data_IF_203681362551
#
_entry.id   IF_203681362551
#
_cell.length_a   1.000
_cell.length_b   1.000
_cell.length_c   1.000
_cell.angle_alpha   90.00
_cell.angle_beta   90.00
_cell.angle_gamma   90.00
#
_symmetry.space_group_name_H-M   'P 1'
#
loop_
_entity.id
_entity.type
_entity.pdbx_description
1 polymer ?
#
# COMPACT_ATOMS: atom_id res chain seq x y z
N UNK A 1 37.34 -1.43 41.81
CA UNK A 1 36.02 -1.85 42.36
C UNK A 1 35.20 -2.26 41.49
N UNK A 2 34.99 -3.36 40.96
CA UNK A 2 34.00 -3.65 40.18
C UNK A 2 32.89 -3.93 40.96
N UNK A 3 31.82 -3.46 40.50
CA UNK A 3 30.60 -3.32 41.54
C UNK A 3 29.47 -4.37 40.42
N UNK A 4 29.18 -5.46 41.36
CA UNK A 4 28.81 -6.26 40.05
C UNK A 4 27.07 -6.27 39.61
N UNK A 5 26.41 -5.14 40.65
CA UNK A 5 25.17 -4.62 39.52
C UNK A 5 25.91 -3.59 38.34
N UNK A 6 26.51 -2.93 38.17
CA UNK A 6 27.36 -2.45 37.46
C UNK A 6 27.60 -3.40 35.75
N UNK A 7 27.88 -4.30 36.40
CA UNK A 7 28.15 -5.58 35.36
C UNK A 7 27.17 -6.14 34.70
N UNK A 8 26.25 -6.32 35.73
CA UNK A 8 25.10 -6.35 35.41
C UNK A 8 24.05 -5.37 34.29
N UNK A 9 24.03 -4.51 34.45
CA UNK A 9 23.59 -3.22 33.65
C UNK A 9 23.94 -3.09 32.80
N UNK A 10 25.46 -3.31 32.36
CA UNK A 10 26.18 -2.86 31.46
C UNK A 10 25.64 -4.40 30.36
N UNK A 11 25.87 -5.67 30.73
CA UNK A 11 25.38 -6.94 30.00
C UNK A 11 23.76 -6.44 29.72
N UNK A 12 23.09 -5.87 30.36
CA UNK A 12 21.32 -5.72 29.84
C UNK A 12 21.65 -4.80 29.29
N UNK A 13 22.25 -3.90 29.07
CA UNK A 13 21.85 -2.59 27.68
C UNK A 13 22.85 -2.95 26.61
N UNK A 14 23.94 -4.04 26.52
CA UNK A 14 24.41 -4.82 25.61
C UNK A 14 23.13 -5.62 24.90
N UNK A 15 22.61 -6.55 25.31
CA UNK A 15 21.46 -7.41 25.14
C UNK A 15 20.36 -6.60 24.83
N UNK A 16 20.09 -5.15 25.15
CA UNK A 16 19.33 -5.05 24.75
C UNK A 16 19.56 -4.58 23.09
N UNK A 17 20.65 -3.29 23.18
CA UNK A 17 21.55 -3.22 21.69
C UNK A 17 21.52 -4.31 20.34
N UNK A 18 22.02 -4.96 21.31
CA UNK A 18 22.24 -6.86 20.51
C UNK A 18 20.65 -7.01 19.94
N UNK A 19 19.36 -6.62 20.76
CA UNK A 19 18.19 -7.33 20.10
C UNK A 19 17.73 -6.36 18.99
N UNK A 20 17.84 -5.15 19.42
CA UNK A 20 17.68 -4.14 18.12
C UNK A 20 18.17 -4.35 16.96
N UNK A 21 19.47 -4.33 17.19
CA UNK A 21 20.56 -4.92 16.48
C UNK A 21 19.88 -6.07 15.01
N UNK A 22 19.21 -7.00 16.18
CA UNK A 22 19.37 -8.15 15.22
C UNK A 22 17.44 -7.65 14.42
N UNK A 23 16.68 -7.05 15.41
CA UNK A 23 15.72 -6.54 14.50
C UNK A 23 15.54 -6.14 13.39
N UNK A 24 17.00 -5.22 13.28
CA UNK A 24 17.01 -3.86 12.93
C UNK A 24 17.01 -4.91 10.92
N UNK A 25 18.49 -5.79 11.30
CA UNK A 25 19.38 -6.65 10.57
C UNK A 25 18.33 -8.01 9.93
N UNK A 26 16.80 -7.92 10.56
CA UNK A 26 16.11 -9.39 9.97
C UNK A 26 15.13 -8.33 9.11
N UNK A 27 14.79 -7.34 9.70
CA UNK A 27 13.87 -5.99 8.77
C UNK A 27 14.56 -5.73 7.78
N UNK A 28 15.76 -5.52 7.54
CA UNK A 28 16.66 -5.08 5.95
C UNK A 28 16.80 -6.63 5.30
N UNK A 29 16.79 -7.52 6.00
CA UNK A 29 16.91 -8.84 4.89
C UNK A 29 15.77 -9.16 4.12
N UNK A 30 14.74 -9.29 5.22
CA UNK A 30 13.08 -9.18 4.68
C UNK A 30 12.91 -7.74 3.30
N UNK A 31 13.24 -7.07 3.59
CA UNK A 31 12.91 -5.72 2.38
C UNK A 31 13.93 -6.61 1.13
N UNK A 32 15.05 -6.58 1.35
CA UNK A 32 15.96 -7.54 0.45
C UNK A 32 15.33 -8.50 -0.59
N UNK A 33 14.71 -9.77 0.19
CA UNK A 33 14.08 -10.64 -0.61
C UNK A 33 12.89 -9.77 -1.01
N UNK A 34 12.04 -8.91 -0.76
CA UNK A 34 10.71 -8.68 -0.45
C UNK A 34 10.55 -7.99 -2.62
N UNK A 35 12.48 -6.81 -2.67
CA UNK A 35 12.27 -5.97 -3.65
C UNK A 35 12.98 -6.99 -4.79
N UNK A 36 13.47 -8.13 -4.37
CA UNK A 36 14.29 -9.52 -5.23
C UNK A 36 12.79 -10.15 -5.77
N UNK A 37 11.89 -10.28 -5.26
CA UNK A 37 10.67 -10.90 -5.62
C UNK A 37 9.98 -10.01 -6.43
N UNK A 38 9.97 -8.76 -6.26
CA UNK A 38 9.16 -7.57 -7.17
C UNK A 38 9.61 -7.40 -8.63
N UNK A 39 11.54 -7.28 -8.29
CA UNK A 39 11.67 -7.79 -9.61
C UNK A 39 11.93 -8.63 -10.41
N UNK A 40 11.53 -9.86 -9.88
CA UNK A 40 11.55 -11.09 -10.56
C UNK A 40 9.72 -10.84 -11.27
N UNK A 41 8.95 -10.83 -10.39
CA UNK A 41 7.92 -10.86 -10.83
C UNK A 41 7.51 -9.85 -11.74
N UNK A 42 7.78 -8.50 -11.36
CA UNK A 42 7.30 -7.03 -12.60
C UNK A 42 8.48 -7.64 -13.75
N UNK A 43 9.04 -8.50 -14.06
CA UNK A 43 9.95 -8.96 -15.31
C UNK A 43 8.46 -10.06 -16.01
N UNK A 44 8.56 -11.00 -15.22
CA UNK A 44 7.72 -11.91 -15.44
C UNK A 44 6.34 -12.09 -15.46
N UNK A 45 5.52 -11.39 -14.87
CA UNK A 45 4.30 -11.27 -14.96
C UNK A 45 3.48 -10.81 -16.05
N UNK A 46 4.49 -9.52 -16.87
CA UNK A 46 3.62 -8.89 -17.94
C UNK A 46 4.36 -10.17 -19.28
N UNK A 47 5.19 -10.77 -19.00
CA UNK A 47 5.33 -11.72 -20.42
C UNK A 47 4.22 -12.84 -20.34
N UNK A 48 4.33 -13.73 -19.06
CA UNK A 48 2.88 -14.18 -18.98
C UNK A 48 1.41 -13.62 -18.95
N UNK A 49 1.13 -12.73 -18.90
CA UNK A 49 -0.21 -11.85 -19.49
C UNK A 49 -0.17 -12.27 -21.10
N UNK A 50 1.04 -11.37 -21.48
CA UNK A 50 0.78 -11.21 -22.98
C UNK A 50 0.52 -12.77 -23.68
N UNK A 51 1.49 -13.81 -23.14
CA UNK A 51 1.64 -14.83 -23.79
C UNK A 51 0.16 -15.53 -23.19
N UNK A 52 -0.71 -15.79 -22.21
CA UNK A 52 -2.06 -16.22 -22.40
C UNK A 52 -2.89 -15.67 -22.81
N UNK A 53 -3.09 -14.32 -22.93
CA UNK A 53 -3.67 -13.24 -23.84
C UNK A 53 -3.43 -13.99 -25.35
N UNK A 54 -2.27 -13.82 -25.88
CA UNK A 54 -1.90 -14.81 -27.23
C UNK A 54 -2.71 -15.68 -27.82
N UNK A 55 -2.19 -16.86 -26.60
CA UNK A 55 -2.62 -18.47 -27.04
C UNK A 55 -4.10 -18.63 -26.59
N UNK A 56 -4.57 -18.09 -25.73
CA UNK A 56 -6.84 -18.11 -25.63
C UNK A 56 -7.42 -17.00 -26.22
N UNK A 57 -7.25 -16.01 -26.71
CA UNK A 57 -7.39 -14.72 -27.32
C UNK A 57 -8.42 -13.97 -26.84
N UNK A 58 -8.31 -13.89 -25.48
CA UNK A 58 -8.80 -13.44 -24.56
C UNK A 58 -8.24 -12.01 -24.51
N UNK A 59 -8.58 -10.89 -23.94
CA UNK A 59 -8.58 -9.51 -22.83
C UNK A 59 -6.87 -9.72 -22.06
N UNK A 60 -6.16 -8.90 -22.17
CA UNK A 60 -4.74 -9.27 -21.54
C UNK A 60 -5.41 -8.79 -19.84
N UNK A 61 -5.06 -9.83 -18.99
CA UNK A 61 -5.95 -10.28 -17.87
C UNK A 61 -4.71 -8.93 -17.05
N UNK A 62 -5.68 -8.29 -15.89
CA UNK A 62 -4.97 -7.64 -15.14
C UNK A 62 -4.00 -8.30 -13.82
N UNK A 63 -2.75 -7.78 -14.31
CA UNK A 63 -1.78 -8.13 -13.59
C UNK A 63 -1.06 -7.64 -12.22
N UNK A 64 -1.65 -6.32 -11.70
CA UNK A 64 -1.81 -5.42 -10.96
C UNK A 64 -2.19 -6.04 -9.59
N UNK A 65 -3.53 -6.09 -9.42
CA UNK A 65 -3.89 -6.94 -8.48
C UNK A 65 -3.66 -8.40 -8.31
N UNK A 66 -3.33 -8.64 -9.52
CA UNK A 66 -2.37 -10.06 -8.90
C UNK A 66 -0.98 -10.46 -8.38
N UNK A 67 -0.02 -9.52 -8.97
CA UNK A 67 0.84 -8.94 -7.88
C UNK A 67 0.58 -8.17 -6.33
N UNK A 68 -0.32 -7.79 -6.12
CA UNK A 68 -0.62 -7.36 -4.98
C UNK A 68 -0.67 -8.64 -3.75
N UNK A 69 -1.55 -9.41 -4.82
CA UNK A 69 -1.82 -10.77 -3.58
C UNK A 69 -0.72 -11.30 -3.76
N UNK A 70 -0.13 -12.13 -4.73
CA UNK A 70 1.30 -12.32 -4.52
C UNK A 70 2.14 -12.05 -3.44
N UNK A 71 2.14 -10.76 -3.48
CA UNK A 71 2.96 -10.09 -2.16
C UNK A 71 2.59 -9.91 -0.62
N UNK A 72 1.03 -10.40 -0.53
CA UNK A 72 0.79 -10.05 0.23
C UNK A 72 0.69 -8.70 0.83
N UNK A 73 -0.16 -8.05 -0.14
CA UNK A 73 0.19 -6.36 0.01
C UNK A 73 -0.53 -5.71 0.16
N UNK A 74 -1.04 -4.54 0.65
CA UNK A 74 -2.50 -4.26 0.47
C UNK A 74 -2.64 -3.45 -0.80
N UNK A 75 -3.62 -3.56 -1.54
CA UNK A 75 -4.20 -2.78 -3.04
C UNK A 75 -4.57 -1.71 -2.47
N UNK A 76 -4.07 -0.70 -3.59
CA UNK A 76 -5.62 0.67 -3.78
C UNK A 76 -6.16 1.02 -5.43
N UNK A 77 -6.77 0.42 -5.61
CA UNK A 77 -7.08 0.56 -6.93
C UNK A 77 -8.29 1.77 -7.01
N UNK A 78 -8.27 2.34 -8.22
CA UNK A 78 -8.85 2.91 -8.72
C UNK A 78 -9.91 3.26 -9.78
N UNK A 79 -11.37 3.18 -9.77
CA UNK A 79 -12.22 2.97 -10.75
C UNK A 79 -13.41 4.35 -10.80
N UNK A 80 -12.71 4.57 -11.96
CA UNK A 80 -13.49 6.32 -12.18
C UNK A 80 -15.14 5.53 -13.29
N UNK A 81 -16.52 5.79 -13.08
CA UNK A 81 -17.14 5.56 -13.52
C UNK A 81 -18.50 6.51 -13.81
N UNK A 82 -18.14 7.28 -14.90
CA UNK A 82 -18.75 8.76 -15.06
C UNK A 82 -18.44 9.53 -14.18
N UNK A 83 -19.38 10.20 -13.44
CA UNK A 83 -18.73 11.12 -12.40
C UNK A 83 -18.61 10.46 -10.54
N UNK A 84 -19.08 9.29 -10.42
CA UNK A 84 -18.47 8.46 -9.45
C UNK A 84 -16.88 7.60 -9.43
N UNK A 85 -16.71 8.00 -8.30
CA UNK A 85 -14.93 7.01 -7.95
C UNK A 85 -15.38 6.82 -6.60
N UNK A 86 -14.60 5.30 -7.24
CA UNK A 86 -14.38 4.40 -6.03
C UNK A 86 -12.77 4.41 -6.21
N UNK A 87 -12.01 4.25 -4.62
CA UNK A 87 -11.23 3.40 -4.29
C UNK A 87 -11.29 2.47 -2.97
N UNK A 88 -10.77 1.30 -4.00
CA UNK A 88 -10.68 -0.41 -3.35
C UNK A 88 -9.52 -0.27 -2.92
N UNK A 89 -9.60 -0.49 -1.59
CA UNK A 89 -8.95 -0.67 -0.88
C UNK A 89 -8.79 -2.66 -0.05
N UNK A 90 -8.06 -3.19 -0.81
CA UNK A 90 -7.62 -4.80 -0.11
C UNK A 90 -6.69 -5.06 0.68
N UNK A 91 -6.83 -5.68 2.04
CA UNK A 91 -5.54 -5.96 2.55
C UNK A 91 -4.84 -7.88 2.37
N UNK A 92 -4.27 -7.94 1.83
CA UNK A 92 -4.06 -9.07 1.75
C UNK A 92 -2.40 -9.46 2.38
N UNK A 93 -2.51 -8.80 3.17
CA UNK A 93 -1.31 -9.14 4.50
C UNK A 93 -1.78 -9.90 5.59
N UNK A 94 -1.03 -10.54 6.63
CA UNK A 94 -1.39 -10.98 7.06
C UNK A 94 -1.98 -10.53 9.13
N UNK A 95 -1.99 -8.87 8.65
CA UNK A 95 -2.33 -8.47 9.89
C UNK A 95 -3.23 -7.34 9.64
N UNK A 96 -4.23 -6.50 10.41
CA UNK A 96 -5.23 -5.54 10.04
C UNK A 96 -4.00 -4.34 9.77
N UNK A 97 -4.13 -3.26 9.26
CA UNK A 97 -3.34 -2.20 8.00
C UNK A 97 -4.61 -0.97 8.61
N UNK A 98 -3.77 0.02 9.12
CA UNK A 98 -4.51 1.25 9.06
C UNK A 98 -3.70 2.51 7.90
N UNK A 99 -4.53 2.32 7.11
CA UNK A 99 -4.32 3.59 6.25
C UNK A 99 -4.45 4.68 6.23
N UNK A 100 -3.87 5.66 5.68
CA UNK A 100 -3.78 7.16 5.65
C UNK A 100 -3.71 7.80 3.82
N UNK A 101 -5.03 7.68 3.32
CA UNK A 101 -5.36 7.82 1.40
C UNK A 101 -5.67 9.22 1.51
N UNK A 102 -4.90 9.79 1.10
CA UNK A 102 -5.20 11.07 0.39
C UNK A 102 -5.36 10.86 -1.26
N UNK A 103 -6.48 10.88 -1.70
CA UNK A 103 -6.94 11.14 -3.02
C UNK A 103 -6.60 12.72 -3.71
N UNK A 104 -5.84 13.26 -4.46
CA UNK A 104 -5.52 14.73 -4.93
C UNK A 104 -6.39 14.36 -6.24
N UNK A 105 -7.38 15.73 -5.93
CA UNK A 105 -8.16 16.17 -7.47
C UNK A 105 -8.32 16.80 -8.11
N UNK A 106 -8.25 17.63 -9.34
CA UNK A 106 -8.04 18.92 -9.93
C UNK A 106 -9.86 19.73 -9.97
N UNK A 107 -10.52 18.77 -9.73
CA UNK A 107 -11.93 19.81 -9.54
C UNK A 107 -12.53 19.25 -8.37
N UNK A 108 -13.59 20.22 -8.06
CA UNK A 108 -14.48 20.21 -7.12
C UNK A 108 -15.16 18.67 -6.51
N UNK A 109 -14.76 17.60 -5.44
CA UNK A 109 -15.53 16.60 -5.31
C UNK A 109 -16.59 16.82 -4.24
N UNK A 110 -17.75 15.77 -4.42
CA UNK A 110 -18.89 16.04 -3.72
C UNK A 110 -18.93 14.32 -3.47
N UNK A 111 -20.63 13.91 -2.45
CA UNK A 111 -20.64 12.82 -2.32
C UNK A 111 -19.58 12.07 -1.81
N UNK A 112 -18.58 12.72 -1.01
CA UNK A 112 -17.72 11.54 -0.13
C UNK A 112 -18.64 10.73 0.73
N UNK A 113 -18.20 9.98 0.88
CA UNK A 113 -17.49 8.59 2.23
C UNK A 113 -17.08 9.11 3.65
N UNK A 114 -17.03 8.48 4.03
CA UNK A 114 -16.64 8.66 5.61
C UNK A 114 -15.04 9.89 5.70
N UNK A 115 -14.83 10.01 4.74
CA UNK A 115 -13.74 10.67 4.37
C UNK A 115 -13.80 12.54 4.37
N UNK A 116 -12.71 13.03 4.27
CA UNK A 116 -12.63 14.71 4.83
C UNK A 116 -11.57 15.72 3.52
N UNK A 117 -12.59 16.13 2.87
CA UNK A 117 -11.84 17.06 1.77
C UNK A 117 -11.22 18.63 2.32
N UNK A 118 -10.37 18.72 1.96
CA UNK A 118 -9.41 20.23 1.80
C UNK A 118 -9.15 20.88 0.61
N UNK A 119 -9.74 22.03 0.46
CA UNK A 119 -9.14 22.85 -0.98
C UNK A 119 -7.72 23.33 -0.52
N UNK A 120 -6.90 23.50 -1.81
CA UNK A 120 -5.62 24.00 -1.88
C UNK A 120 -5.37 24.80 -3.06
N UNK A 121 -5.47 26.01 -3.40
CA UNK A 121 -5.55 26.75 -4.58
C UNK A 121 -5.68 26.06 -5.87
N UNK A 122 -7.14 25.51 -5.62
CA UNK A 122 -7.66 24.47 -6.43
C UNK A 122 -7.41 23.12 -6.96
N UNK A 123 -6.40 22.59 -6.11
CA UNK A 123 -6.46 20.90 -6.04
C UNK A 123 -7.32 20.68 -4.56
N UNK A 124 -7.95 19.50 -4.92
CA UNK A 124 -9.11 18.99 -3.60
C UNK A 124 -7.66 17.69 -3.10
N UNK A 125 -7.83 17.88 -1.91
CA UNK A 125 -7.41 16.92 -1.01
C UNK A 125 -8.53 15.62 -0.03
N UNK A 126 -8.87 14.72 -0.80
CA UNK A 126 -10.06 13.93 -0.34
C UNK A 126 -8.67 13.17 0.49
N UNK A 127 -9.16 12.91 1.65
CA UNK A 127 -8.74 12.39 2.58
C UNK A 127 -9.41 10.86 3.50
N UNK A 128 -9.09 10.07 3.90
CA UNK A 128 -9.68 8.31 4.57
C UNK A 128 -8.09 7.87 5.52
N UNK A 129 -9.02 7.54 6.65
CA UNK A 129 -7.85 6.57 7.15
C UNK A 129 -9.03 5.45 8.20
N UNK A 130 -8.95 4.09 6.86
CA UNK A 130 -9.65 3.37 6.99
C UNK A 130 -8.49 2.17 7.76
N UNK A 131 -9.27 1.53 8.27
CA UNK A 131 -8.29 0.10 9.41
C UNK A 131 -9.39 -1.40 8.45
N UNK A 132 -8.44 -1.68 7.81
CA UNK A 132 -8.37 -2.82 6.93
C UNK A 132 -8.35 -3.92 7.50
N UNK A 133 -9.00 -4.86 7.96
CA UNK A 133 -8.79 -5.96 8.59
C UNK A 133 -7.74 -7.30 7.72
N UNK A 134 -7.19 -7.82 8.26
CA UNK A 134 -6.35 -9.01 7.54
C UNK A 134 -7.11 -10.05 6.23
N UNK A 135 -6.89 -10.05 5.26
CA UNK A 135 -7.66 -10.46 4.46
C UNK A 135 -9.23 -9.66 3.60
N UNK A 136 -10.09 -8.55 4.77
CA UNK A 136 -10.78 -8.11 4.06
C UNK A 136 -10.62 -6.32 3.47
N UNK A 137 -11.93 -5.87 2.47
CA UNK A 137 -11.53 -4.89 1.90
C UNK A 137 -12.21 -3.44 2.34
N UNK A 138 -12.35 -2.57 1.62
CA UNK A 138 -13.52 -1.01 1.88
C UNK A 138 -13.00 -0.44 0.82
N UNK A 139 -14.39 0.11 0.50
CA UNK A 139 -14.48 1.26 -0.79
C UNK A 139 -14.48 2.50 -0.55
N UNK A 140 -13.97 3.47 -0.69
CA UNK A 140 -13.78 4.80 -0.10
C UNK A 140 -14.36 5.57 -1.44
N UNK A 141 -15.72 6.44 -1.40
CA UNK A 141 -16.31 6.88 -2.72
C UNK A 141 -16.07 8.65 -2.64
N UNK A 142 -16.42 8.91 -3.32
CA UNK A 142 -16.74 10.29 -3.67
C UNK A 142 -17.54 10.35 -5.30
N UNK A 143 -17.90 11.56 -5.66
CA UNK A 143 -18.25 11.85 -6.99
C UNK A 143 -17.79 13.43 -7.28
N UNK A 144 -17.16 13.63 -8.78
CA UNK A 144 -16.44 14.48 -9.08
C UNK A 144 -17.16 14.84 -10.53
N UNK A 145 -17.56 16.14 -11.18
CA UNK A 145 -17.48 16.52 -12.49
C UNK A 145 -16.71 16.40 -13.67
N UNK A 146 -16.93 16.37 -14.35
CA UNK A 146 -15.90 16.97 -15.99
C UNK A 146 -14.93 15.83 -15.83
N UNK A 147 -13.47 16.13 -16.19
CA UNK A 147 -12.29 15.66 -16.73
C UNK A 147 -11.17 15.82 -15.60
N UNK A 148 -11.39 15.52 -14.67
CA UNK A 148 -10.24 15.68 -13.46
C UNK A 148 -9.35 14.88 -13.51
N UNK A 149 -7.83 15.55 -13.29
CA UNK A 149 -6.79 14.74 -12.83
C UNK A 149 -6.80 14.37 -11.84
N UNK A 150 -5.90 13.11 -11.56
CA UNK A 150 -5.69 12.53 -9.96
C UNK A 150 -4.43 11.97 -10.24
N UNK A 151 -4.22 12.16 -8.34
CA UNK A 151 -2.51 11.69 -7.44
C UNK A 151 -3.00 10.89 -6.60
N UNK A 152 -3.27 9.69 -6.18
CA UNK A 152 -3.31 8.96 -4.93
C UNK A 152 -2.07 8.98 -4.23
N UNK A 153 -2.05 9.59 -2.68
CA UNK A 153 -0.99 9.03 -2.11
C UNK A 153 -1.73 8.51 -0.93
N UNK A 154 -0.60 7.35 -0.69
CA UNK A 154 -1.02 5.84 0.18
C UNK A 154 -0.02 6.28 1.56
N UNK A 155 -0.03 6.99 2.68
CA UNK A 155 0.44 6.29 3.48
C UNK A 155 0.02 4.97 5.24
N UNK A 156 0.53 5.21 6.15
CA UNK A 156 0.19 4.13 7.49
C UNK A 156 1.04 2.79 6.75
N UNK A 157 1.27 2.63 6.15
CA UNK A 157 2.02 1.03 5.02
C UNK A 157 2.98 1.36 4.91
N UNK A 158 3.88 0.52 4.87
CA UNK A 158 5.47 0.31 4.73
C UNK A 158 5.96 0.13 2.79
N UNK A 159 5.98 1.28 2.08
CA UNK A 159 5.72 1.19 0.58
C UNK A 159 6.10 -0.36 -0.20
N UNK A 160 6.90 -0.68 0.18
CA UNK A 160 7.40 -2.40 -0.41
C UNK A 160 6.22 -3.25 0.17
N UNK A 161 5.33 -3.30 0.87
CA UNK A 161 4.22 -3.49 1.15
C UNK A 161 2.80 -3.29 0.68
N UNK A 162 2.91 -2.16 -0.15
CA UNK A 162 1.77 -1.10 -0.85
C UNK A 162 2.14 -1.63 -2.16
N UNK A 163 0.70 -2.06 -2.63
CA UNK A 163 0.36 -2.23 -4.67
C UNK A 163 -0.69 -0.81 -4.68
N UNK A 164 -0.33 0.27 -5.73
CA UNK A 164 -0.90 1.20 -5.71
C UNK A 164 -1.76 1.04 -7.76
N UNK A 165 -2.81 0.90 -7.98
CA UNK A 165 -3.34 1.28 -9.39
C UNK A 165 -4.12 2.53 -9.70
N UNK A 166 -3.55 3.14 -10.51
CA UNK A 166 -4.36 4.48 -10.61
C UNK A 166 -4.70 4.39 -12.25
#
# INVERSE_FOLDING_TARGET
>A
ANVPEIEDEIELAVREAARELKSFLSKRRSMQQRREKQDVLGRILPEMADKVSEVTGRPRPDIDGALARIMNNVSVEREVNGEAVTLTVENHSDVNEELEITDIVSAEPTDLSDGTVVDMDGEWFVQWKPEVPSGDERELTYAVDGDPEFEVSVGGVETEKLTVND
#
